data_IF_318448570801
#
_entry.id   IF_318448570801
#
_cell.length_a   1.000
_cell.length_b   1.000
_cell.length_c   1.000
_cell.angle_alpha   90.00
_cell.angle_beta   90.00
_cell.angle_gamma   90.00
#
_symmetry.space_group_name_H-M   'P 1'
#
loop_
_entity.id
_entity.type
_entity.pdbx_description
1 polymer ?
#
# COMPACT_ATOMS: atom_id res chain seq x y z
N UNK A 1 -4.77 21.27 31.70
CA UNK A 1 -5.88 21.51 32.56
C UNK A 1 -6.83 20.80 31.33
N UNK A 2 -7.79 19.45 31.51
CA UNK A 2 -8.31 18.79 31.00
C UNK A 2 -7.84 18.25 29.84
N UNK A 3 -6.15 17.89 29.38
CA UNK A 3 -5.44 17.54 28.45
C UNK A 3 -5.07 18.62 28.10
N UNK A 4 -5.54 19.39 28.07
CA UNK A 4 -4.17 21.30 27.11
C UNK A 4 -2.86 20.99 27.77
N UNK A 5 -2.06 20.86 27.13
CA UNK A 5 -0.93 21.59 28.46
C UNK A 5 -1.21 23.61 27.98
N UNK A 6 -1.23 24.17 29.20
CA UNK A 6 -1.06 25.58 29.63
C UNK A 6 -0.32 25.74 30.39
N UNK A 7 0.72 26.81 30.08
CA UNK A 7 0.96 27.78 31.23
C UNK A 7 0.42 28.68 31.85
N UNK A 8 0.28 29.36 33.25
CA UNK A 8 -0.01 30.08 34.23
C UNK A 8 1.15 30.80 34.49
N UNK A 9 0.20 32.45 33.74
CA UNK A 9 0.65 33.60 34.19
C UNK A 9 -0.02 34.46 34.84
N UNK A 10 0.85 35.20 36.14
CA UNK A 10 0.08 36.54 37.28
C UNK A 10 0.65 36.69 37.80
N UNK A 11 0.26 37.74 38.50
CA UNK A 11 0.84 38.39 39.86
C UNK A 11 -0.27 37.89 40.92
N UNK A 12 0.26 38.19 42.09
CA UNK A 12 -0.84 38.12 43.34
C UNK A 12 -0.36 39.47 44.50
N UNK A 13 -1.07 40.71 44.52
CA UNK A 13 -1.03 41.08 46.16
C UNK A 13 -0.42 40.34 46.85
N UNK A 14 0.18 40.29 47.46
CA UNK A 14 0.33 39.26 49.17
C UNK A 14 -0.22 40.23 50.58
N UNK A 15 -0.78 41.55 50.23
CA UNK A 15 -1.35 41.80 52.04
C UNK A 15 -2.71 41.98 51.18
N UNK A 16 -2.97 41.96 50.15
CA UNK A 16 -4.70 42.02 49.68
C UNK A 16 -4.87 40.75 49.10
N UNK A 17 -4.34 39.52 48.91
CA UNK A 17 -4.89 38.36 48.66
C UNK A 17 -5.11 38.19 47.46
N UNK A 18 -5.51 39.10 46.83
CA UNK A 18 -5.80 39.92 45.10
C UNK A 18 -5.08 39.86 43.98
N UNK A 19 -5.46 39.29 42.61
CA UNK A 19 -4.09 39.24 41.95
C UNK A 19 -5.25 38.56 40.54
N UNK A 20 -4.29 38.61 39.23
CA UNK A 20 -4.80 38.57 37.81
C UNK A 20 -3.85 37.79 37.16
N UNK A 21 -4.46 36.73 36.93
CA UNK A 21 -3.91 35.81 36.07
C UNK A 21 -4.39 35.36 34.83
N UNK A 22 -4.00 35.17 33.84
CA UNK A 22 -4.37 34.19 32.60
C UNK A 22 -3.54 32.75 32.15
N UNK A 23 -4.11 32.09 31.52
CA UNK A 23 -4.05 30.68 30.83
C UNK A 23 -3.28 31.28 29.54
N UNK A 24 -2.06 30.78 29.21
CA UNK A 24 -0.95 30.79 28.14
C UNK A 24 -1.55 29.02 27.20
N UNK A 25 -1.04 29.11 25.73
CA UNK A 25 -1.12 27.74 25.47
C UNK A 25 0.36 27.86 25.57
N UNK A 26 0.91 26.05 25.78
CA UNK A 26 2.37 26.06 26.09
C UNK A 26 2.35 24.83 25.05
N UNK A 27 2.50 25.54 23.63
CA UNK A 27 2.85 24.43 22.43
C UNK A 27 3.94 23.48 22.45
N UNK A 28 5.23 24.32 22.64
CA UNK A 28 6.48 23.24 22.60
C UNK A 28 6.07 22.05 24.19
N UNK A 29 5.25 22.04 25.00
CA UNK A 29 5.23 21.07 26.14
C UNK A 29 4.11 19.97 25.26
N UNK A 30 3.24 20.52 25.07
CA UNK A 30 2.44 20.11 23.91
C UNK A 30 2.96 18.61 22.89
N UNK A 31 3.50 19.73 22.06
CA UNK A 31 4.20 18.54 21.21
C UNK A 31 5.20 18.03 22.11
N UNK A 32 5.87 18.19 22.55
CA UNK A 32 6.88 17.10 23.34
C UNK A 32 5.90 16.01 23.91
N UNK A 33 4.30 16.11 25.04
CA UNK A 33 3.95 15.26 25.19
C UNK A 33 3.41 14.45 24.07
N UNK A 34 3.28 15.15 22.54
CA UNK A 34 2.70 14.27 22.05
C UNK A 34 3.64 13.29 21.36
N UNK A 35 4.82 13.50 21.39
CA UNK A 35 6.04 12.75 20.76
C UNK A 35 6.63 12.05 21.65
N UNK A 36 6.32 12.03 23.35
CA UNK A 36 6.31 11.23 24.00
C UNK A 36 5.59 10.33 24.65
N UNK A 37 3.87 10.37 24.47
CA UNK A 37 2.95 9.79 25.05
C UNK A 37 2.47 8.85 23.78
N UNK A 38 2.54 9.24 22.31
CA UNK A 38 2.43 8.46 21.03
C UNK A 38 3.62 7.44 20.81
N UNK A 39 4.32 6.30 21.13
CA UNK A 39 4.61 5.29 20.92
C UNK A 39 4.08 4.43 20.46
N UNK A 40 2.53 4.35 21.85
CA UNK A 40 1.46 3.29 22.08
C UNK A 40 0.35 3.23 20.31
N UNK A 41 0.97 3.41 19.96
CA UNK A 41 0.07 3.00 18.31
C UNK A 41 0.77 1.93 17.43
N UNK A 42 0.47 1.14 17.82
CA UNK A 42 0.66 -0.53 17.17
C UNK A 42 0.47 -0.02 15.44
N UNK A 43 0.03 0.53 15.45
CA UNK A 43 -0.52 1.36 14.12
C UNK A 43 0.49 1.13 12.60
N UNK A 44 1.92 0.92 13.29
CA UNK A 44 3.06 0.41 12.32
C UNK A 44 3.14 -1.01 11.79
N UNK A 45 3.47 -1.62 12.83
CA UNK A 45 3.71 -3.10 13.28
C UNK A 45 2.27 -3.57 12.40
N UNK A 46 0.98 -3.39 12.65
CA UNK A 46 -0.11 -3.57 12.33
C UNK A 46 -0.34 -3.50 10.59
N UNK A 47 0.05 -2.21 10.33
CA UNK A 47 0.22 -2.04 8.67
C UNK A 47 1.55 -2.76 7.97
N UNK A 48 2.36 -3.23 8.97
CA UNK A 48 3.10 -4.34 8.21
C UNK A 48 3.19 -5.44 7.82
N UNK A 49 2.22 -6.17 8.91
CA UNK A 49 1.60 -7.28 8.89
C UNK A 49 0.53 -7.55 7.88
N UNK A 50 -0.48 -6.33 7.32
CA UNK A 50 -1.37 -6.57 6.70
C UNK A 50 -1.04 -6.16 5.35
N UNK A 51 0.28 -5.27 5.28
CA UNK A 51 1.09 -5.09 3.79
C UNK A 51 1.59 -6.35 3.28
N UNK A 52 2.28 -7.55 4.21
CA UNK A 52 3.18 -8.65 3.98
C UNK A 52 1.88 -10.01 3.30
N UNK A 53 0.72 -9.67 4.26
CA UNK A 53 -0.17 -10.47 3.63
C UNK A 53 -0.70 -10.42 2.49
N UNK A 54 -0.85 -8.87 2.07
CA UNK A 54 -1.56 -8.65 0.58
C UNK A 54 -0.49 -8.67 -0.37
N UNK A 55 0.57 -8.44 -0.21
CA UNK A 55 1.67 -9.07 -0.96
C UNK A 55 2.42 -10.38 -1.36
N UNK A 56 1.64 -11.31 -0.02
CA UNK A 56 1.87 -12.75 -0.78
C UNK A 56 0.59 -13.41 -1.10
N UNK A 57 -0.09 -12.81 -0.87
CA UNK A 57 -1.77 -13.04 -1.80
C UNK A 57 -1.58 -12.52 -3.21
N UNK A 58 -1.19 -11.18 -3.22
CA UNK A 58 -0.80 -10.60 -4.80
C UNK A 58 0.33 -12.07 -5.63
N UNK A 59 1.41 -12.03 -4.93
CA UNK A 59 2.07 -12.67 -5.57
C UNK A 59 1.48 -13.97 -6.53
N UNK A 60 0.92 -14.83 -5.67
CA UNK A 60 0.04 -16.25 -6.10
C UNK A 60 -0.77 -16.00 -7.14
N UNK A 61 -1.73 -14.91 -6.96
CA UNK A 61 -2.37 -14.04 -8.18
C UNK A 61 -1.60 -14.20 -9.60
N UNK A 62 -0.44 -13.72 -9.40
CA UNK A 62 0.26 -13.22 -10.34
C UNK A 62 0.76 -14.33 -11.11
N UNK A 63 1.47 -15.64 -10.15
CA UNK A 63 2.13 -16.71 -10.67
C UNK A 63 0.71 -17.37 -11.16
N UNK A 64 -0.25 -17.69 -10.82
CA UNK A 64 -1.45 -17.74 -11.64
C UNK A 64 -2.32 -17.69 -13.14
N UNK A 65 -2.13 -16.36 -13.00
CA UNK A 65 -2.51 -15.35 -14.08
C UNK A 65 -1.39 -15.64 -15.26
N UNK A 66 -0.01 -15.68 -14.76
CA UNK A 66 1.20 -16.27 -15.90
C UNK A 66 1.25 -17.29 -16.41
N UNK A 67 0.62 -18.98 -15.30
CA UNK A 67 0.61 -19.99 -15.65
C UNK A 67 -0.57 -20.24 -16.70
N UNK A 68 -1.17 -19.55 -16.64
CA UNK A 68 -2.56 -19.21 -17.19
C UNK A 68 -2.48 -18.60 -18.68
N UNK A 69 -1.46 -17.39 -18.98
CA UNK A 69 -1.25 -16.66 -19.98
C UNK A 69 -0.44 -18.16 -20.68
N UNK A 70 0.86 -18.48 -20.37
CA UNK A 70 1.72 -19.69 -20.71
C UNK A 70 0.48 -20.66 -21.20
N UNK A 71 -0.37 -21.35 -20.49
CA UNK A 71 -0.78 -22.46 -21.44
C UNK A 71 -1.87 -22.03 -22.38
N UNK A 72 -2.84 -20.63 -22.49
CA UNK A 72 -2.97 -20.30 -23.79
C UNK A 72 -1.83 -19.96 -24.71
N UNK A 73 -0.94 -19.55 -24.36
CA UNK A 73 0.18 -19.36 -25.54
C UNK A 73 0.70 -20.65 -26.07
N UNK A 74 1.04 -21.33 -25.71
CA UNK A 74 1.01 -22.80 -25.65
C UNK A 74 0.23 -23.02 -26.61
N UNK A 75 -1.08 -23.60 -26.59
CA UNK A 75 -1.90 -23.81 -27.21
C UNK A 75 -2.20 -23.03 -28.21
N UNK A 76 -2.28 -21.60 -28.69
CA UNK A 76 -1.89 -20.52 -29.57
C UNK A 76 -1.11 -20.90 -30.55
N UNK A 77 0.27 -20.94 -30.36
CA UNK A 77 1.54 -21.49 -30.98
C UNK A 77 1.32 -23.02 -31.68
N UNK A 78 0.84 -23.67 -30.75
CA UNK A 78 0.69 -25.32 -31.27
C UNK A 78 -0.76 -25.46 -32.98
N UNK A 79 -1.31 -24.34 -32.26
CA UNK A 79 -2.65 -24.12 -33.50
C UNK A 79 -2.54 -23.81 -34.54
N UNK A 80 -1.21 -22.25 -34.49
CA UNK A 80 -0.90 -21.76 -35.60
C UNK A 80 0.47 -22.72 -36.36
N UNK A 81 0.82 -23.36 -35.64
CA UNK A 81 1.92 -24.21 -36.50
C UNK A 81 1.15 -25.23 -37.38
N UNK A 82 0.08 -25.80 -36.69
CA UNK A 82 -0.61 -26.64 -37.31
C UNK A 82 -1.46 -26.54 -38.84
N UNK A 83 -1.93 -25.18 -38.16
CA UNK A 83 -2.89 -24.30 -39.83
C UNK A 83 -1.68 -23.85 -40.75
N UNK A 84 -0.33 -23.54 -40.59
CA UNK A 84 0.97 -23.60 -41.45
C UNK A 84 1.41 -25.05 -42.19
N UNK A 85 1.28 -25.94 -41.49
CA UNK A 85 1.59 -27.09 -41.61
C UNK A 85 0.28 -27.71 -43.36
N UNK A 86 -0.55 -27.37 -42.83
CA UNK A 86 -1.89 -27.37 -43.80
C UNK A 86 -1.84 -27.00 -44.79
N UNK A 87 -1.49 -25.39 -44.64
CA UNK A 87 -1.55 -24.54 -46.12
C UNK A 87 -0.40 -24.84 -46.79
N UNK A 88 0.60 -25.01 -45.99
CA UNK A 88 2.21 -25.45 -47.46
C UNK A 88 1.85 -26.98 -47.77
N UNK A 89 0.94 -27.82 -47.47
CA UNK A 89 0.77 -29.33 -48.11
C UNK A 89 -0.56 -28.55 -49.09
N UNK A 90 -1.21 -27.90 -48.79
CA UNK A 90 -2.40 -27.13 -49.68
C UNK A 90 -1.93 -26.53 -50.71
N UNK A 91 -0.74 -25.72 -50.53
CA UNK A 91 -0.13 -25.21 -51.75
C UNK A 91 1.03 -26.00 -52.69
N UNK A 92 1.60 -26.95 -52.28
CA UNK A 92 2.36 -28.08 -52.41
C UNK A 92 1.19 -28.84 -53.47
N UNK A 93 0.13 -29.73 -53.16
CA UNK A 93 -0.88 -29.85 -53.65
C UNK A 93 -1.30 -29.31 -54.96
N UNK A 94 -1.74 -27.97 -55.04
CA UNK A 94 -1.91 -27.13 -56.21
C UNK A 94 -0.83 -26.90 -57.20
N UNK A 95 0.28 -27.02 -56.70
CA UNK A 95 1.41 -27.08 -57.56
C UNK A 95 1.51 -28.21 -58.34
N UNK A 96 1.45 -29.24 -57.66
CA UNK A 96 1.60 -30.82 -58.50
C UNK A 96 0.06 -30.78 -59.52
N UNK A 97 -1.08 -30.33 -59.43
CA UNK A 97 -2.05 -30.37 -60.37
C UNK A 97 -2.09 -29.71 -61.51
N UNK A 98 -0.75 -28.94 -62.01
CA UNK A 98 -0.93 -28.47 -62.70
C UNK A 98 0.42 -28.58 -63.71
N UNK A 99 0.99 -29.62 -63.79
CA UNK A 99 1.83 -30.20 -64.96
C UNK A 99 0.70 -30.88 -65.61
#
# INVERSE_FOLDING_TARGET
MNGVCVRWRGWIDLERLDGVGCLEYDEERAQMDKLFFFPISNSKVEDAMLREQLEHYNQRLREFEDRQKAYRSHQQHHSNHQNHHLQERQIELSLDTHE
#
